data_IF_410445038444
#
_entry.id   IF_410445038444
#
_cell.length_a   1.000
_cell.length_b   1.000
_cell.length_c   1.000
_cell.angle_alpha   90.00
_cell.angle_beta   90.00
_cell.angle_gamma   90.00
#
_symmetry.space_group_name_H-M   'P 1'
#
loop_
_entity.id
_entity.type
_entity.pdbx_description
1 polymer ?
#
# COMPACT_ATOMS: atom_id res chain seq x y z
N UNK A 1 -21.92 -17.66 -16.15
CA UNK A 1 -20.60 -18.28 -15.60
C UNK A 1 -19.73 -17.10 -15.24
N UNK A 2 -19.72 -16.65 -13.51
CA UNK A 2 -19.16 -15.90 -12.58
C UNK A 2 -17.68 -15.40 -13.22
N UNK A 3 -17.28 -14.67 -13.52
CA UNK A 3 -16.04 -14.15 -13.85
C UNK A 3 -15.30 -14.03 -12.91
N UNK A 4 -15.83 -13.77 -11.82
CA UNK A 4 -14.91 -13.97 -10.74
C UNK A 4 -14.85 -15.26 -9.89
N UNK A 5 -15.60 -16.19 -10.17
CA UNK A 5 -15.37 -17.61 -9.93
C UNK A 5 -14.05 -18.08 -10.33
N UNK A 6 -14.27 -18.06 -11.90
CA UNK A 6 -13.19 -18.78 -12.73
C UNK A 6 -11.79 -17.55 -12.47
N UNK A 7 -11.73 -16.64 -12.61
CA UNK A 7 -10.38 -16.06 -12.24
C UNK A 7 -9.99 -16.39 -10.44
N UNK A 8 -10.48 -16.49 -9.41
CA UNK A 8 -10.58 -17.19 -8.20
C UNK A 8 -10.29 -18.71 -8.36
N UNK A 9 -10.57 -19.15 -9.18
CA UNK A 9 -10.46 -20.47 -9.12
C UNK A 9 -8.71 -20.84 -9.53
N UNK A 10 -8.67 -20.30 -10.82
CA UNK A 10 -7.51 -20.58 -11.21
C UNK A 10 -6.06 -20.03 -10.50
N UNK A 11 -6.47 -18.82 -9.76
CA UNK A 11 -5.54 -18.09 -8.28
C UNK A 11 -5.11 -18.80 -7.37
N UNK A 12 -6.16 -19.89 -6.69
CA UNK A 12 -6.18 -20.77 -6.07
C UNK A 12 -5.07 -21.80 -6.08
N UNK A 13 -4.75 -22.06 -7.29
CA UNK A 13 -3.67 -22.70 -8.26
C UNK A 13 -2.58 -22.43 -8.02
N UNK A 14 -2.48 -20.98 -8.55
CA UNK A 14 -1.15 -20.17 -8.57
C UNK A 14 -0.60 -20.01 -7.49
N UNK A 15 -1.61 -19.33 -6.42
CA UNK A 15 -1.13 -19.58 -4.95
C UNK A 15 -0.44 -20.39 -4.33
N UNK A 16 -1.20 -21.46 -4.32
CA UNK A 16 -0.61 -23.08 -3.38
C UNK A 16 0.56 -23.35 -3.97
N UNK A 17 1.10 -22.71 -5.45
CA UNK A 17 2.58 -22.73 -5.05
C UNK A 17 3.64 -22.13 -5.38
N UNK A 18 3.34 -20.92 -4.79
CA UNK A 18 4.10 -19.92 -4.07
C UNK A 18 3.92 -18.90 -3.24
N UNK A 19 4.71 -19.87 -2.15
CA UNK A 19 4.46 -19.05 -0.68
C UNK A 19 4.71 -17.41 -0.46
N UNK A 20 4.54 -16.74 -1.18
CA UNK A 20 5.25 -14.88 -1.29
C UNK A 20 3.81 -14.28 -2.27
N UNK A 21 3.68 -13.01 -1.26
CA UNK A 21 2.89 -11.78 -2.06
C UNK A 21 2.86 -11.66 -3.75
N UNK A 22 1.87 -11.56 -4.33
CA UNK A 22 2.30 -11.93 -5.83
C UNK A 22 2.41 -10.05 -6.68
N UNK A 23 4.25 -10.05 -7.31
CA UNK A 23 4.03 -8.81 -7.95
C UNK A 23 4.25 -8.83 -9.67
N UNK A 24 3.66 -7.84 -10.26
CA UNK A 24 3.79 -8.30 -11.15
C UNK A 24 5.02 -8.26 -12.66
N UNK A 25 6.07 -7.92 -11.68
CA UNK A 25 7.90 -7.50 -12.37
C UNK A 25 8.07 -9.42 -11.84
N UNK A 26 7.19 -10.03 -11.40
CA UNK A 26 7.56 -11.77 -11.23
C UNK A 26 6.89 -12.60 -11.73
N UNK A 27 5.97 -12.50 -12.70
CA UNK A 27 5.22 -13.02 -13.50
C UNK A 27 5.97 -12.95 -15.04
N UNK A 28 6.22 -14.23 -15.50
CA UNK A 28 7.34 -13.83 -16.98
C UNK A 28 6.61 -13.31 -18.02
N UNK A 29 4.76 -13.72 -18.36
CA UNK A 29 3.77 -13.54 -19.09
C UNK A 29 3.20 -12.06 -19.15
N UNK A 30 2.95 -11.06 -19.69
CA UNK A 30 1.76 -10.06 -19.63
C UNK A 30 0.64 -11.10 -19.39
N UNK A 31 0.43 -11.76 -20.00
CA UNK A 31 -1.35 -12.31 -19.69
C UNK A 31 -1.45 -12.70 -17.95
N UNK A 32 -0.40 -13.31 -17.35
CA UNK A 32 -0.22 -13.58 -15.75
C UNK A 32 -0.29 -12.59 -15.09
N UNK A 33 0.04 -11.36 -15.49
CA UNK A 33 0.13 -9.83 -15.13
C UNK A 33 -0.69 -9.13 -15.43
N UNK A 34 -2.07 -9.16 -16.56
CA UNK A 34 -3.02 -8.99 -16.63
C UNK A 34 -3.60 -9.59 -15.64
N UNK A 35 -3.95 -10.60 -15.57
CA UNK A 35 -4.69 -11.95 -14.77
C UNK A 35 -4.61 -11.18 -13.18
N UNK A 36 -3.40 -10.94 -12.52
CA UNK A 36 -3.28 -10.67 -11.80
C UNK A 36 -3.83 -9.44 -11.26
N UNK A 37 -4.08 -8.30 -11.57
CA UNK A 37 -4.21 -6.75 -12.39
C UNK A 37 -5.53 -7.25 -11.77
N UNK A 38 -6.48 -7.88 -12.60
CA UNK A 38 -7.59 -7.88 -12.90
C UNK A 38 -8.15 -8.83 -11.88
N UNK A 39 -7.51 -9.52 -11.02
CA UNK A 39 -8.30 -10.00 -9.82
C UNK A 39 -8.46 -9.20 -8.34
N UNK A 40 -7.61 -7.92 -8.99
CA UNK A 40 -7.50 -6.45 -7.69
C UNK A 40 -8.71 -5.68 -7.82
N UNK A 41 -9.37 -5.95 -9.09
CA UNK A 41 -10.44 -4.64 -9.68
C UNK A 41 -11.95 -4.95 -8.86
N UNK A 42 -12.30 -3.70 -8.44
CA UNK A 42 -13.69 -3.98 -8.01
C UNK A 42 -14.33 -2.92 -8.33
N UNK A 43 -15.80 -3.04 -8.45
CA UNK A 43 -16.55 -1.88 -8.44
C UNK A 43 -16.27 -1.29 -10.32
N UNK A 44 -16.84 0.08 -10.31
CA UNK A 44 -16.62 0.40 -11.80
C UNK A 44 -15.18 -0.16 -12.92
N UNK A 45 -14.18 -0.35 -11.80
CA UNK A 45 -13.47 -0.85 -12.44
C UNK A 45 -13.59 -2.50 -12.68
N UNK A 46 -14.22 -3.23 -12.29
CA UNK A 46 -14.22 -4.49 -12.59
C UNK A 46 -15.87 -4.01 -13.82
N UNK A 47 -16.26 -3.50 -13.69
CA UNK A 47 -17.33 -3.43 -14.63
C UNK A 47 -16.93 -3.19 -16.21
N UNK A 48 -15.56 -2.09 -16.08
CA UNK A 48 -15.16 -1.74 -17.11
C UNK A 48 -14.02 -2.75 -17.74
N UNK A 49 -13.71 -4.06 -16.94
CA UNK A 49 -12.81 -5.22 -17.44
C UNK A 49 -13.63 -6.22 -17.77
N UNK A 50 -14.65 -6.59 -17.49
CA UNK A 50 -15.81 -7.34 -17.42
C UNK A 50 -16.01 -7.68 -19.30
N UNK A 51 -16.63 -6.70 -19.91
CA UNK A 51 -16.68 -6.84 -20.99
C UNK A 51 -15.27 -7.20 -22.02
N UNK A 52 -13.87 -7.36 -21.76
CA UNK A 52 -12.95 -7.51 -22.17
C UNK A 52 -12.37 -8.73 -22.05
N UNK A 53 -12.89 -9.43 -20.95
CA UNK A 53 -12.69 -10.32 -20.39
C UNK A 53 -13.54 -11.75 -21.30
N UNK A 54 -14.81 -11.29 -21.69
CA UNK A 54 -15.60 -11.95 -22.14
C UNK A 54 -15.16 -11.97 -23.57
N UNK A 55 -14.85 -11.14 -24.27
CA UNK A 55 -14.33 -11.03 -25.72
C UNK A 55 -13.56 -11.49 -25.51
N UNK A 56 -12.10 -12.09 -24.96
CA UNK A 56 -11.04 -12.42 -24.94
C UNK A 56 -10.07 -11.17 -26.05
N UNK A 57 -10.17 -10.07 -25.35
CA UNK A 57 -9.79 -8.70 -25.99
C UNK A 57 -7.97 -9.14 -26.41
N UNK A 58 -7.34 -8.61 -27.03
CA UNK A 58 -5.65 -8.61 -27.57
C UNK A 58 -5.01 -8.01 -25.96
N UNK A 59 -6.33 -7.15 -25.60
CA UNK A 59 -5.43 -6.19 -24.14
C UNK A 59 -5.18 -7.59 -23.29
N UNK A 60 -5.90 -8.10 -22.98
CA UNK A 60 -5.62 -9.14 -21.98
C UNK A 60 -4.19 -10.19 -21.99
N UNK A 61 -3.55 -10.22 -23.56
CA UNK A 61 -2.14 -10.63 -23.58
C UNK A 61 -0.69 -9.59 -23.81
N UNK A 62 -0.99 -8.32 -23.49
CA UNK A 62 -0.36 -7.04 -23.34
C UNK A 62 -0.85 -5.75 -21.89
N UNK A 63 0.46 -6.35 -21.19
CA UNK A 63 0.17 -5.98 -19.86
C UNK A 63 0.10 -4.25 -19.82
N UNK A 64 1.31 -3.58 -21.03
CA UNK A 64 1.52 -2.42 -21.13
C UNK A 64 0.68 -1.20 -21.84
N UNK A 65 -0.34 -2.29 -22.76
CA UNK A 65 -1.34 -1.79 -23.47
C UNK A 65 -2.82 -1.45 -22.59
N UNK A 66 -2.54 -2.59 -21.18
CA UNK A 66 -4.11 -2.72 -20.75
C UNK A 66 -3.63 -1.43 -19.33
N UNK A 67 -2.11 -1.50 -19.47
CA UNK A 67 -2.10 -0.19 -18.07
C UNK A 67 -2.51 1.05 -18.57
N UNK A 68 -1.97 1.18 -19.91
CA UNK A 68 -2.17 2.66 -20.66
C UNK A 68 -3.95 2.37 -20.55
N UNK A 69 -4.45 1.70 -21.44
CA UNK A 69 -5.96 1.83 -21.56
C UNK A 69 -6.99 2.36 -20.11
N UNK A 70 -6.48 1.28 -19.47
CA UNK A 70 -6.84 1.61 -17.64
C UNK A 70 -6.41 2.54 -17.34
N UNK A 71 -5.11 3.41 -17.40
CA UNK A 71 -4.95 4.79 -17.08
C UNK A 71 -5.55 6.02 -18.59
N UNK A 72 -6.00 5.73 -19.15
CA UNK A 72 -6.60 6.54 -19.60
C UNK A 72 -8.68 6.66 -19.43
N UNK A 73 -8.54 5.50 -18.83
CA UNK A 73 -10.08 5.34 -18.46
C UNK A 73 -9.80 6.37 -17.04
N UNK A 74 -9.26 5.88 -16.10
CA UNK A 74 -9.16 6.05 -15.00
C UNK A 74 -8.13 6.97 -14.32
N UNK A 75 -7.33 7.34 -14.72
CA UNK A 75 -6.12 8.03 -14.66
C UNK A 75 -6.20 9.40 -15.02
N UNK A 76 -7.51 10.28 -15.09
CA UNK A 76 -7.80 11.57 -15.03
C UNK A 76 -7.64 12.05 -13.70
N UNK A 77 -6.87 12.60 -13.19
CA UNK A 77 -6.46 12.84 -11.39
C UNK A 77 -6.73 14.70 -11.73
N UNK A 78 -8.27 15.05 -12.24
CA UNK A 78 -8.64 16.15 -12.26
C UNK A 78 -10.13 16.37 -12.33
N UNK A 79 -11.13 15.32 -11.34
CA UNK A 79 -12.82 15.74 -11.66
C UNK A 79 -13.08 14.98 -10.66
N UNK A 80 -13.30 15.73 -9.40
CA UNK A 80 -14.54 16.11 -8.78
C UNK A 80 -15.30 14.87 -8.48
N UNK A 81 -14.91 14.01 -7.05
CA UNK A 81 -16.00 13.31 -6.43
C UNK A 81 -16.80 14.23 -5.50
N UNK A 82 -17.67 15.03 -6.27
CA UNK A 82 -18.86 15.84 -6.12
C UNK A 82 -19.41 17.18 -6.75
N UNK A 83 -20.21 17.28 -7.42
CA UNK A 83 -20.66 18.18 -8.87
C UNK A 83 -20.51 19.49 -8.13
N UNK A 84 -20.20 20.68 -9.10
CA UNK A 84 -20.82 21.90 -9.38
C UNK A 84 -20.04 23.24 -9.44
N UNK A 85 -19.90 23.36 -10.78
CA UNK A 85 -19.54 24.62 -12.07
C UNK A 85 -18.28 25.45 -11.48
N UNK A 86 -17.61 25.94 -12.87
CA UNK A 86 -17.45 27.11 -13.40
C UNK A 86 -15.83 27.68 -13.49
N UNK A 87 -15.60 27.26 -14.88
CA UNK A 87 -14.31 28.14 -15.29
C UNK A 87 -13.34 28.92 -14.33
N UNK A 88 -12.56 29.33 -14.52
CA UNK A 88 -11.62 30.67 -13.77
C UNK A 88 -10.26 30.42 -13.51
N UNK A 89 -9.38 30.83 -15.12
CA UNK A 89 -8.40 31.51 -15.20
C UNK A 89 -6.76 30.87 -14.26
N UNK A 90 -5.99 30.43 -15.77
CA UNK A 90 -4.39 30.21 -15.10
C UNK A 90 -3.94 31.51 -14.84
N UNK A 91 -2.77 31.80 -13.61
CA UNK A 91 -2.47 32.74 -13.16
C UNK A 91 -0.93 32.24 -13.06
N UNK A 92 0.39 32.46 -13.54
CA UNK A 92 2.20 32.00 -13.25
C UNK A 92 2.33 32.44 -11.57
N UNK A 93 2.55 30.96 -11.14
CA UNK A 93 3.51 31.03 -10.24
C UNK A 93 3.61 29.74 -9.57
N UNK A 94 5.26 29.60 -10.00
CA UNK A 94 5.82 27.72 -9.09
C UNK A 94 6.12 26.61 -9.41
N UNK A 95 6.84 25.95 -9.66
CA UNK A 95 6.85 24.26 -10.19
C UNK A 95 6.00 24.08 -8.37
N UNK A 96 4.27 23.13 -8.85
CA UNK A 96 3.79 22.65 -7.85
C UNK A 96 4.49 22.09 -7.09
N UNK A 97 5.41 22.36 -5.74
CA UNK A 97 5.14 20.41 -5.11
C UNK A 97 3.78 19.88 -5.25
N UNK A 98 3.29 18.84 -5.77
CA UNK A 98 2.84 17.97 -5.84
C UNK A 98 2.36 17.69 -4.34
N UNK A 99 1.58 18.54 -3.49
CA UNK A 99 0.74 18.02 -2.15
C UNK A 99 0.05 16.76 -2.30
N UNK A 100 0.82 15.85 -2.26
CA UNK A 100 0.08 14.27 -2.19
C UNK A 100 -0.51 14.53 -1.10
N UNK A 101 -2.27 14.21 -1.07
CA UNK A 101 -2.99 13.82 -0.62
C UNK A 101 -2.44 12.12 0.08
N UNK A 102 -2.05 12.57 1.21
CA UNK A 102 -1.47 11.13 1.99
C UNK A 102 -1.97 11.03 2.88
N UNK A 103 -2.70 9.99 3.29
CA UNK A 103 -3.34 9.47 4.75
C UNK A 103 -1.80 9.10 5.64
N UNK A 104 -1.99 9.80 6.43
CA UNK A 104 -1.57 9.77 7.90
C UNK A 104 -2.03 9.60 9.25
N UNK A 105 -1.59 8.17 9.92
CA UNK A 105 -2.72 8.19 10.99
C UNK A 105 -1.27 8.42 11.79
N UNK A 106 -1.89 8.83 13.46
CA UNK A 106 -1.19 8.91 14.53
C UNK A 106 -1.69 7.49 15.13
N UNK A 107 -0.47 7.12 15.61
CA UNK A 107 -0.54 5.24 15.88
C UNK A 107 0.42 5.51 17.06
N UNK A 108 0.11 4.95 18.11
CA UNK A 108 1.36 4.87 19.54
C UNK A 108 2.17 3.35 19.67
N UNK A 109 2.77 3.36 20.41
CA UNK A 109 4.02 2.43 19.99
C UNK A 109 4.18 1.88 21.41
N UNK A 110 4.32 0.72 22.69
CA UNK A 110 4.46 0.35 23.50
C UNK A 110 5.65 0.22 23.54
N UNK A 111 6.83 1.00 24.77
CA UNK A 111 7.57 0.71 25.42
C UNK A 111 8.14 -0.56 26.31
N UNK A 112 8.79 -0.91 26.67
CA UNK A 112 9.33 -2.15 27.53
C UNK A 112 8.94 -1.85 28.66
N UNK A 113 9.23 -0.44 29.87
CA UNK A 113 8.48 0.07 30.76
C UNK A 113 7.02 0.56 30.83
N UNK A 114 6.50 -0.03 29.63
CA UNK A 114 5.02 -0.01 29.32
C UNK A 114 4.57 1.29 29.27
N UNK A 115 5.77 2.28 28.97
CA UNK A 115 4.80 3.80 28.54
C UNK A 115 4.98 4.09 27.11
N UNK A 116 4.31 4.78 26.39
CA UNK A 116 4.13 4.67 24.97
C UNK A 116 4.47 6.59 24.78
N UNK A 117 4.74 6.44 23.26
CA UNK A 117 5.12 7.74 22.76
C UNK A 117 4.44 7.23 20.97
N UNK A 118 3.72 8.62 20.67
CA UNK A 118 3.34 8.49 18.95
C UNK A 118 3.81 8.73 18.32
N UNK A 119 3.40 8.06 16.91
CA UNK A 119 4.48 8.47 15.95
C UNK A 119 3.46 8.64 14.63
N UNK A 120 3.65 9.31 13.59
CA UNK A 120 2.97 9.70 12.26
C UNK A 120 3.25 9.09 11.81
N UNK A 121 2.35 8.07 11.17
CA UNK A 121 2.24 6.96 10.52
C UNK A 121 1.52 6.96 9.15
N UNK A 122 2.21 6.58 8.01
CA UNK A 122 1.89 6.69 6.63
C UNK A 122 1.21 5.30 6.22
N UNK A 123 0.05 5.67 5.62
CA UNK A 123 -0.47 4.27 5.00
C UNK A 123 -0.03 4.07 3.50
N UNK A 124 0.85 3.43 3.38
CA UNK A 124 1.05 3.00 1.54
C UNK A 124 1.20 1.70 1.83
N UNK A 125 -0.08 1.65 0.71
CA UNK A 125 -0.34 0.33 -0.35
C UNK A 125 0.88 -0.35 -1.15
N UNK A 126 1.28 0.48 -1.42
CA UNK A 126 2.99 -0.02 -2.57
C UNK A 126 4.24 -0.08 -1.77
N UNK A 127 4.29 0.03 -0.25
CA UNK A 127 5.26 -0.18 0.27
C UNK A 127 5.48 -1.55 0.86
N UNK A 128 6.74 -1.97 0.12
CA UNK A 128 7.28 -3.44 0.44
C UNK A 128 7.24 -4.22 1.89
N UNK A 129 7.52 -3.28 2.87
CA UNK A 129 7.49 -3.81 4.26
C UNK A 129 6.92 -2.59 5.21
N UNK A 130 6.67 -2.63 6.08
CA UNK A 130 6.58 -1.75 7.22
C UNK A 130 7.97 -1.41 7.77
N UNK A 131 7.95 0.05 8.00
CA UNK A 131 9.20 0.63 7.98
C UNK A 131 9.28 1.64 9.24
N UNK A 132 10.28 1.62 9.92
CA UNK A 132 10.51 3.05 11.23
C UNK A 132 11.67 4.04 10.90
N UNK A 133 11.76 4.91 10.86
CA UNK A 133 12.20 6.09 10.84
C UNK A 133 13.90 5.60 11.86
N UNK A 134 14.72 5.38 11.74
CA UNK A 134 16.02 5.13 12.41
C UNK A 134 16.35 5.90 13.70
N UNK A 135 16.24 7.06 13.37
CA UNK A 135 16.67 8.24 13.99
C UNK A 135 15.56 8.11 15.46
N UNK A 136 14.08 7.69 15.11
CA UNK A 136 13.09 7.29 16.13
C UNK A 136 13.67 5.92 17.24
N UNK A 137 13.69 5.06 16.25
CA UNK A 137 14.61 4.04 16.98
C UNK A 137 15.44 3.95 18.12
N UNK A 138 16.35 5.44 17.98
CA UNK A 138 17.74 5.54 18.68
C UNK A 138 17.13 6.03 19.50
N UNK A 139 16.17 7.35 19.55
CA UNK A 139 16.03 8.19 20.45
C UNK A 139 14.93 7.51 21.43
N UNK A 140 14.28 6.84 20.83
CA UNK A 140 13.46 5.94 22.23
C UNK A 140 13.85 4.47 22.51
N UNK A 141 15.13 4.31 22.19
CA UNK A 141 16.27 3.37 22.71
C UNK A 141 15.47 1.50 22.27
N UNK A 142 14.73 1.82 21.18
CA UNK A 142 14.01 0.44 20.86
C UNK A 142 14.76 -0.67 20.56
N UNK A 143 14.49 -1.71 21.20
CA UNK A 143 15.08 -3.26 20.89
C UNK A 143 15.36 -3.13 19.16
N UNK A 144 16.84 -3.23 18.77
CA UNK A 144 16.62 -3.43 17.46
C UNK A 144 17.42 -5.05 17.64
N UNK A 145 17.66 -5.68 16.01
CA UNK A 145 18.30 -6.83 15.76
C UNK A 145 18.76 -6.54 14.07
N UNK A 146 20.04 -7.19 13.86
CA UNK A 146 20.69 -6.88 12.41
C UNK A 146 20.08 -8.41 11.81
N UNK A 147 19.65 -8.04 10.18
CA UNK A 147 18.75 -8.98 9.51
C UNK A 147 20.10 -9.89 9.03
N UNK A 148 19.83 -11.13 9.18
CA UNK A 148 20.46 -12.09 8.00
C UNK A 148 20.06 -11.71 6.32
N UNK A 149 19.31 -11.71 5.86
CA UNK A 149 18.68 -11.37 4.49
C UNK A 149 18.54 -9.69 4.56
N UNK A 150 19.40 -9.05 3.77
CA UNK A 150 19.31 -7.58 3.19
C UNK A 150 17.95 -7.91 2.85
N UNK A 151 16.72 -6.43 3.03
CA UNK A 151 15.89 -6.23 2.10
C UNK A 151 16.33 -4.56 1.47
N UNK A 152 16.17 -5.10 0.33
CA UNK A 152 16.23 -3.98 -0.91
C UNK A 152 15.09 -2.73 -1.04
N UNK A 153 15.12 -2.04 -0.96
CA UNK A 153 14.06 -0.78 -0.91
C UNK A 153 14.38 0.10 -2.04
N UNK A 154 13.64 0.14 -2.87
CA UNK A 154 13.45 0.93 -4.12
C UNK A 154 12.24 1.95 -3.83
N UNK A 155 12.85 3.19 -4.26
CA UNK A 155 11.80 4.46 -3.88
C UNK A 155 10.97 5.05 -5.10
N UNK A 156 9.64 5.28 -5.22
CA UNK A 156 9.13 5.12 -6.43
C UNK A 156 8.71 7.28 -6.07
N UNK A 157 10.06 7.81 -5.76
CA UNK A 157 9.70 8.93 -5.67
C UNK A 157 10.78 10.17 -5.85
N UNK A 158 11.45 9.87 -6.78
CA UNK A 158 12.27 10.98 -7.21
C UNK A 158 13.63 11.51 -6.37
N UNK A 159 13.35 10.63 -5.44
CA UNK A 159 14.85 11.06 -4.76
C UNK A 159 14.85 10.12 -3.69
N UNK A 160 16.41 9.42 -3.70
CA UNK A 160 17.21 8.30 -3.14
C UNK A 160 16.90 7.88 -1.75
N UNK A 161 16.32 7.38 -1.01
CA UNK A 161 16.55 7.03 0.03
C UNK A 161 18.27 5.82 -0.25
N UNK A 162 18.83 6.41 -0.02
CA UNK A 162 20.15 5.44 -0.14
C UNK A 162 19.77 4.36 -0.67
N UNK A 163 20.58 3.88 -1.85
CA UNK A 163 20.64 2.44 -1.73
C UNK A 163 20.78 1.33 -1.02
N UNK A 164 21.11 1.91 0.07
CA UNK A 164 22.01 0.82 1.48
C UNK A 164 20.71 0.08 1.70
N UNK A 165 20.97 -1.42 1.59
CA UNK A 165 20.59 -1.90 1.79
C UNK A 165 19.63 -2.04 3.14
N UNK A 166 18.72 -2.48 3.71
CA UNK A 166 17.95 -2.52 5.25
C UNK A 166 18.62 -3.42 5.85
N UNK A 167 19.38 -3.00 6.60
CA UNK A 167 20.31 -3.70 7.64
C UNK A 167 19.74 -3.96 9.04
N UNK A 168 18.95 -3.05 9.43
CA UNK A 168 18.33 -3.58 11.04
C UNK A 168 16.84 -3.69 10.87
N UNK A 169 16.20 -4.37 11.63
CA UNK A 169 15.03 -3.84 12.20
C UNK A 169 14.60 -3.82 13.85
N UNK A 170 13.62 -3.50 14.21
CA UNK A 170 12.71 -3.78 15.92
C UNK A 170 13.16 -4.98 16.04
N UNK A 171 12.71 -5.39 17.22
CA UNK A 171 12.33 -7.04 17.66
C UNK A 171 10.50 -6.59 17.70
N UNK A 172 10.02 -7.22 17.85
CA UNK A 172 8.12 -7.23 17.56
C UNK A 172 7.97 -5.75 19.16
N UNK A 173 6.96 -4.63 18.33
CA UNK A 173 6.29 -3.61 18.57
C UNK A 173 5.52 -3.39 18.92
N UNK A 174 4.74 -3.72 20.23
CA UNK A 174 3.50 -3.74 20.54
C UNK A 174 2.68 -2.21 20.18
N UNK A 175 1.97 -2.31 19.02
CA UNK A 175 1.27 -0.75 18.26
C UNK A 175 -0.25 -0.70 18.71
N UNK A 176 -0.58 0.52 19.12
CA UNK A 176 -1.97 0.61 18.78
C UNK A 176 -2.48 1.75 18.08
N UNK A 177 -3.70 1.35 17.58
CA UNK A 177 -4.66 2.38 17.07
C UNK A 177 -6.27 2.36 17.35
N UNK A 178 -6.64 3.35 17.45
CA UNK A 178 -7.85 3.39 18.12
C UNK A 178 -8.44 2.17 19.12
N UNK A 179 -9.19 1.15 19.10
CA UNK A 179 -9.23 -0.08 19.78
C UNK A 179 -8.01 -1.04 19.31
N UNK A 180 -7.59 -0.90 18.10
CA UNK A 180 -7.10 -2.39 17.50
C UNK A 180 -5.38 -2.05 18.24
N UNK A 181 -4.52 -3.26 18.79
CA UNK A 181 -3.29 -3.83 19.33
C UNK A 181 -2.90 -4.75 17.86
N UNK A 182 -1.65 -4.84 18.08
CA UNK A 182 -0.93 -5.63 16.88
C UNK A 182 0.64 -5.49 17.39
N UNK A 183 1.34 -6.57 17.63
CA UNK A 183 3.22 -6.80 16.96
C UNK A 183 3.00 -6.83 16.09
N UNK A 184 4.37 -5.38 15.75
CA UNK A 184 5.00 -5.11 14.52
C UNK A 184 6.69 -5.16 14.25
N UNK A 185 7.06 -5.93 13.51
CA UNK A 185 8.62 -5.92 13.51
C UNK A 185 8.47 -4.74 12.30
N UNK A 186 9.55 -3.50 12.49
CA UNK A 186 9.61 -2.40 11.87
C UNK A 186 10.92 -2.72 11.01
N UNK A 187 10.97 -2.02 9.78
CA UNK A 187 12.47 -2.19 9.02
C UNK A 187 12.88 -0.56 9.55
N UNK A 188 14.00 -0.44 9.89
CA UNK A 188 14.56 0.68 10.00
C UNK A 188 15.01 1.35 8.72
N UNK A 189 14.64 2.68 8.48
CA UNK A 189 15.08 3.30 7.25
C UNK A 189 15.78 4.83 7.55
N UNK A 190 16.52 5.59 6.74
CA UNK A 190 16.45 7.05 6.96
C UNK A 190 15.44 7.34 6.12
N UNK A 191 14.63 8.09 6.57
CA UNK A 191 13.63 8.98 5.71
C UNK A 191 13.38 10.60 6.45
N UNK A 192 12.81 11.55 5.64
CA UNK A 192 13.15 12.72 5.94
C UNK A 192 11.88 13.29 6.57
N UNK A 193 10.65 12.61 5.53
CA UNK A 193 9.86 12.66 5.29
C UNK A 193 8.34 12.23 6.45
N UNK A 194 8.57 10.83 6.84
CA UNK A 194 7.59 10.01 7.60
C UNK A 194 8.41 9.33 8.52
N UNK A 195 7.56 9.72 9.82
CA UNK A 195 8.26 8.68 11.20
C UNK A 195 8.26 7.28 10.86
N UNK A 196 6.64 7.02 10.48
CA UNK A 196 6.25 5.17 10.17
C UNK A 196 5.73 4.85 8.89
N UNK A 197 5.87 3.84 8.21
CA UNK A 197 5.17 3.76 7.29
C UNK A 197 4.62 2.14 7.17
N UNK A 198 3.06 2.18 6.99
CA UNK A 198 2.85 0.54 7.36
C UNK A 198 2.43 0.03 5.94
N UNK A 199 2.68 -1.15 5.86
CA UNK A 199 2.50 -2.17 4.82
C UNK A 199 1.34 -2.22 4.37
N UNK A 200 1.17 -3.01 2.64
CA UNK A 200 -0.31 -3.57 2.53
C UNK A 200 -0.53 -4.76 3.29
N UNK A 201 0.45 -5.88 3.56
CA UNK A 201 -0.10 -6.83 4.48
C UNK A 201 -0.89 -6.51 5.58
N UNK A 202 -0.36 -5.26 6.38
CA UNK A 202 -0.55 -4.67 7.06
C UNK A 202 -2.51 -4.40 7.18
N UNK A 203 -2.76 -3.80 6.02
CA UNK A 203 -3.97 -3.00 5.08
C UNK A 203 -5.02 -3.91 4.79
N UNK A 204 -4.35 -5.10 4.21
CA UNK A 204 -4.89 -6.88 3.55
C UNK A 204 -5.64 -7.41 4.85
N UNK A 205 -4.89 -7.42 5.47
CA UNK A 205 -5.08 -8.55 6.72
C UNK A 205 -6.57 -7.82 7.70
N UNK A 206 -6.20 -6.17 7.57
CA UNK A 206 -7.62 -6.00 8.83
C UNK A 206 -8.40 -5.61 8.35
N UNK A 207 -8.41 -5.37 6.78
CA UNK A 207 -9.44 -4.47 5.95
C UNK A 207 -10.32 -3.32 6.18
N UNK A 208 -9.41 -2.34 6.59
CA UNK A 208 -10.17 -1.16 7.17
C UNK A 208 -11.05 -0.21 6.66
N UNK A 209 -12.06 0.03 6.86
CA UNK A 209 -12.75 1.26 6.12
C UNK A 209 -11.80 2.49 5.98
N UNK A 210 -11.55 2.35 4.90
CA UNK A 210 -10.77 4.24 4.86
C UNK A 210 -11.97 4.93 3.85
N UNK A 211 -11.81 6.33 4.62
CA UNK A 211 -12.22 7.35 4.08
C UNK A 211 -11.46 8.67 3.58
N UNK A 212 -10.95 8.38 2.30
CA UNK A 212 -9.91 9.08 1.49
C UNK A 212 -10.35 11.11 2.08
N UNK A 213 -11.26 10.99 1.27
CA UNK A 213 -11.80 12.43 1.94
C UNK A 213 -11.78 13.21 2.99
N UNK A 214 -12.52 12.09 4.00
CA UNK A 214 -11.90 12.60 5.60
C UNK A 214 -10.06 12.29 6.13
N UNK A 215 -9.43 11.58 5.28
CA UNK A 215 -8.13 10.93 6.05
C UNK A 215 -8.44 10.09 6.93
N UNK A 216 -9.59 9.20 7.03
CA UNK A 216 -9.78 8.39 7.89
C UNK A 216 -9.56 6.95 8.09
N UNK A 217 -9.09 6.39 8.94
CA UNK A 217 -8.95 5.14 8.43
C UNK A 217 -9.86 4.51 9.91
N UNK A 218 -11.00 3.32 9.73
CA UNK A 218 -11.72 2.83 10.75
C UNK A 218 -11.83 1.06 10.47
N UNK A 219 -11.75 0.24 11.63
CA UNK A 219 -11.51 -1.29 11.68
C UNK A 219 -13.46 -1.70 12.14
N UNK A 220 -13.40 -2.45 11.04
CA UNK A 220 -14.96 -2.54 10.86
C UNK A 220 -15.50 -3.78 12.08
N UNK A 221 -14.68 -4.31 12.81
CA UNK A 221 -14.76 -5.71 13.61
C UNK A 221 -14.29 -5.22 14.71
N UNK A 222 -14.74 -5.62 16.22
CA UNK A 222 -14.27 -5.87 17.00
C UNK A 222 -13.28 -7.24 17.37
N UNK A 223 -13.45 -8.19 15.68
CA UNK A 223 -12.43 -8.96 15.76
C UNK A 223 -11.02 -8.98 15.82
N UNK A 224 -10.36 -7.52 15.42
CA UNK A 224 -9.35 -6.63 15.12
C UNK A 224 -8.63 -6.35 16.32
N UNK A 225 -9.17 -6.10 17.56
CA UNK A 225 -8.87 -5.53 18.99
C UNK A 225 -8.23 -6.85 19.32
N UNK A 226 -7.56 -8.19 19.17
CA UNK A 226 -6.71 -9.06 19.34
C UNK A 226 -5.80 -9.69 18.58
N UNK A 227 -4.93 -9.26 18.00
CA UNK A 227 -4.18 -9.89 17.17
C UNK A 227 -2.42 -9.98 18.02
N UNK A 228 -2.14 -10.96 19.03
CA UNK A 228 -1.59 -10.80 20.19
C UNK A 228 -0.34 -12.45 19.70
#
# INVERSE_FOLDING_TARGET
>A
MNVRNELNQLLQEEAYNHSRKPKPSRYPNNKTQVRLLSSLLAGPALAWFAPLFEKKSALLNDFNSFIREFKTTFGDSNKDCCGGNKFGKFGKRGVPTVVRDTLVITVSIQLLDKSMFFVNTLIDSDASACFLNYMLAHQYNLPTRRKKTLLSVEVIDGQEISSEAVIYETKPLMIRYQDHCEEITFNLIQTPHYQAILELIWLAHHNPNINWCEHILKFPDAVCILHI
#
